data_IF_518130444869
#
_entry.id   IF_518130444869
#
_cell.length_a   1.000
_cell.length_b   1.000
_cell.length_c   1.000
_cell.angle_alpha   90.00
_cell.angle_beta   90.00
_cell.angle_gamma   90.00
#
_symmetry.space_group_name_H-M   'P 1'
#
loop_
_entity.id
_entity.type
_entity.pdbx_description
1 polymer ?
#
# COMPACT_ATOMS: atom_id res chain seq x y z
N UNK A 1 -19.36 -0.75 6.59
CA UNK A 1 -18.39 -0.03 8.22
C UNK A 1 -17.03 0.05 7.41
N UNK A 2 -16.21 -0.09 6.14
CA UNK A 2 -15.28 -0.14 5.80
C UNK A 2 -14.89 1.29 4.92
N UNK A 3 -15.93 1.99 5.50
CA UNK A 3 -16.00 3.61 4.38
C UNK A 3 -15.32 4.58 4.94
N UNK A 4 -14.34 4.49 5.75
CA UNK A 4 -14.04 5.85 5.92
C UNK A 4 -12.56 5.77 6.25
N UNK A 5 -11.49 5.04 6.42
CA UNK A 5 -10.02 4.70 6.30
C UNK A 5 -9.84 5.36 4.85
N UNK A 6 -9.14 6.17 4.92
CA UNK A 6 -8.46 7.19 3.86
C UNK A 6 -7.12 5.83 3.78
N UNK A 7 -6.67 6.05 2.31
CA UNK A 7 -5.34 5.50 1.49
C UNK A 7 -4.05 6.15 2.60
N UNK A 8 -4.40 7.82 2.76
CA UNK A 8 -3.48 8.35 3.32
C UNK A 8 -3.19 7.88 5.12
N UNK A 9 -4.03 7.68 5.29
CA UNK A 9 -4.17 7.01 6.56
C UNK A 9 -3.69 5.51 6.95
N UNK A 10 -3.66 4.71 5.79
CA UNK A 10 -3.47 3.69 5.23
C UNK A 10 -1.65 3.53 5.27
N UNK A 11 -1.41 3.96 4.38
CA UNK A 11 -0.03 4.42 4.15
C UNK A 11 0.86 5.42 5.56
N UNK A 12 0.57 6.05 6.55
CA UNK A 12 0.92 6.33 7.59
C UNK A 12 1.30 4.95 8.48
N UNK A 13 -0.14 4.46 8.33
CA UNK A 13 -0.15 3.16 9.33
C UNK A 13 1.34 2.00 8.79
N UNK A 14 1.60 2.10 7.43
CA UNK A 14 2.55 1.26 6.56
C UNK A 14 3.95 1.40 7.17
N UNK A 15 3.81 2.83 7.34
CA UNK A 15 5.33 3.45 7.88
C UNK A 15 5.15 2.95 8.91
N UNK A 16 4.59 3.36 10.27
CA UNK A 16 4.58 2.65 11.42
C UNK A 16 4.28 1.06 12.05
N UNK A 17 3.90 0.44 11.24
CA UNK A 17 3.05 -1.18 11.31
C UNK A 17 5.47 -2.06 11.23
N UNK A 18 6.14 -1.07 10.15
CA UNK A 18 7.62 -1.39 9.90
C UNK A 18 8.08 -1.31 11.97
N UNK A 19 8.26 -0.37 12.46
CA UNK A 19 8.62 0.14 13.88
C UNK A 19 7.98 -0.69 14.88
N UNK A 20 6.49 -1.83 14.47
CA UNK A 20 6.48 -2.23 15.09
C UNK A 20 6.52 -4.58 15.22
N UNK A 21 7.14 -4.63 14.13
CA UNK A 21 7.92 -5.85 13.56
C UNK A 21 6.42 -6.93 13.00
N UNK A 22 4.70 -6.16 13.05
CA UNK A 22 3.76 -6.95 12.56
C UNK A 22 3.63 -7.47 11.43
N UNK A 23 3.72 -8.78 11.15
CA UNK A 23 4.35 -9.01 9.83
C UNK A 23 2.38 -9.41 9.03
N UNK A 24 1.53 -9.47 9.63
CA UNK A 24 0.39 -9.47 9.53
C UNK A 24 -0.14 -8.19 8.88
N UNK A 25 -0.12 -7.43 9.93
CA UNK A 25 -0.58 -5.98 10.15
C UNK A 25 -0.11 -5.49 8.80
N UNK A 26 1.53 -5.24 8.37
CA UNK A 26 2.04 -5.10 7.29
C UNK A 26 1.44 -5.10 5.54
N UNK A 27 1.21 -7.13 5.69
CA UNK A 27 0.17 -7.55 4.65
C UNK A 27 -0.89 -6.77 4.64
N UNK A 28 -1.86 -6.69 5.63
CA UNK A 28 -2.93 -5.72 5.09
C UNK A 28 -3.02 -4.96 4.24
N UNK A 29 -2.27 -3.68 5.06
CA UNK A 29 -2.07 -2.54 4.33
C UNK A 29 -1.23 -2.48 2.94
N UNK A 30 -0.40 -3.17 2.72
CA UNK A 30 -0.12 -3.38 1.56
C UNK A 30 -1.44 -4.01 0.51
N UNK A 31 -1.72 -4.91 0.96
CA UNK A 31 -2.99 -5.21 0.41
C UNK A 31 -4.17 -3.95 0.01
N UNK A 32 -4.43 -3.33 0.79
CA UNK A 32 -5.34 -2.04 1.06
C UNK A 32 -4.85 -0.78 -0.07
N UNK A 33 -3.41 -1.08 -0.06
CA UNK A 33 -2.87 0.30 -0.66
C UNK A 33 -3.26 -0.36 -2.50
N UNK A 34 -2.66 -0.98 -2.26
CA UNK A 34 -2.99 -1.94 -3.82
C UNK A 34 -4.15 -2.18 -4.07
N UNK A 35 -4.88 -2.22 -3.83
CA UNK A 35 -6.48 -2.14 -3.81
C UNK A 35 -6.97 -0.53 -4.28
N UNK A 36 -6.51 0.48 -3.53
CA UNK A 36 -6.57 1.48 -3.58
C UNK A 36 -5.91 2.28 -5.11
N UNK A 37 -4.57 1.40 -5.38
CA UNK A 37 -3.61 2.45 -6.63
C UNK A 37 -4.42 1.45 -7.55
N UNK A 38 -4.91 0.21 -7.83
CA UNK A 38 -5.93 -0.14 -8.61
C UNK A 38 -7.08 0.53 -8.89
N UNK A 39 -7.79 0.95 -8.30
CA UNK A 39 -8.69 1.88 -8.21
C UNK A 39 -8.75 3.53 -9.19
N UNK A 40 -7.46 4.04 -9.28
CA UNK A 40 -6.33 5.32 -9.59
C UNK A 40 -6.93 6.32 -8.45
N UNK A 41 -7.77 5.70 -7.42
CA UNK A 41 -7.92 6.51 -6.16
C UNK A 41 -6.84 7.13 -5.13
N UNK A 42 -5.66 6.67 -5.46
CA UNK A 42 -5.00 6.62 -4.18
C UNK A 42 -3.32 6.86 -4.68
N UNK A 43 -3.63 7.11 -6.03
CA UNK A 43 -2.03 7.17 -6.50
C UNK A 43 -1.16 8.46 -5.91
N UNK A 44 -1.64 9.72 -6.09
CA UNK A 44 -1.26 10.37 -5.32
C UNK A 44 -0.67 10.65 -3.60
N UNK A 45 -1.17 9.39 -3.10
CA UNK A 45 -0.79 8.64 -1.56
C UNK A 45 0.28 7.80 -1.44
N UNK A 46 0.94 7.20 -2.72
CA UNK A 46 1.92 6.85 -2.59
C UNK A 46 3.37 7.35 -2.13
N UNK A 47 3.10 8.92 -2.41
CA UNK A 47 4.25 9.84 -1.73
C UNK A 47 4.19 10.07 -0.82
N UNK A 48 3.54 9.33 0.23
CA UNK A 48 3.60 9.32 1.77
C UNK A 48 4.10 7.97 2.31
N UNK A 49 3.95 7.32 1.31
CA UNK A 49 5.02 5.88 1.75
C UNK A 49 6.39 6.36 2.13
N UNK A 50 6.88 5.61 2.52
CA UNK A 50 8.82 5.40 2.63
C UNK A 50 8.74 4.79 1.68
N UNK A 51 10.53 5.44 0.86
CA UNK A 51 10.59 5.12 -0.56
C UNK A 51 10.66 4.09 -0.94
N UNK A 52 11.71 3.16 0.31
CA UNK A 52 11.99 1.83 -0.02
C UNK A 52 10.32 1.00 -0.23
N UNK A 53 9.31 1.44 0.80
CA UNK A 53 8.50 0.30 0.43
C UNK A 53 7.38 1.20 -0.69
N UNK A 54 7.46 1.71 -0.76
CA UNK A 54 6.64 2.95 -2.32
C UNK A 54 7.18 1.83 -3.08
N UNK A 55 8.56 2.27 -3.41
CA UNK A 55 9.04 0.88 -4.40
C UNK A 55 8.66 -0.27 -4.79
N UNK A 56 8.39 -1.15 -3.35
CA UNK A 56 8.56 -2.22 -3.05
C UNK A 56 6.81 -2.56 -3.86
N UNK A 57 6.16 -1.47 -3.48
CA UNK A 57 4.59 -1.53 -3.96
C UNK A 57 4.29 -1.98 -5.43
N UNK A 58 5.27 -0.86 -5.65
CA UNK A 58 5.39 -0.31 -7.13
C UNK A 58 5.98 -1.30 -7.87
N UNK A 59 6.61 -2.19 -7.64
CA UNK A 59 7.26 -3.40 -8.33
C UNK A 59 6.64 -4.51 -8.13
N UNK A 60 6.09 -4.77 -6.57
CA UNK A 60 4.77 -5.81 -7.10
C UNK A 60 3.11 -5.87 -7.39
N UNK A 61 2.86 -4.11 -7.67
CA UNK A 61 2.06 -4.11 -8.86
C UNK A 61 2.28 -4.31 -10.34
N UNK A 62 3.49 -3.85 -10.67
CA UNK A 62 4.34 -4.09 -12.11
C UNK A 62 4.43 -5.59 -12.30
N UNK A 63 4.49 -6.35 -11.15
CA UNK A 63 4.95 -7.85 -11.75
C UNK A 63 3.85 -8.35 -11.90
N UNK A 64 2.79 -8.22 -10.90
CA UNK A 64 1.38 -8.85 -11.52
C UNK A 64 0.45 -8.55 -12.56
N UNK A 65 0.71 -7.43 -13.10
CA UNK A 65 0.10 -6.97 -14.76
C UNK A 65 1.22 -7.94 -15.32
N UNK A 66 2.59 -7.91 -15.52
CA UNK A 66 3.40 -8.77 -16.27
C UNK A 66 3.12 -10.18 -16.36
N UNK A 67 2.44 -10.87 -14.80
CA UNK A 67 1.99 -12.01 -14.88
C UNK A 67 0.69 -12.22 -15.44
N UNK A 68 0.28 -11.10 -15.74
CA UNK A 68 -1.60 -11.28 -16.07
C UNK A 68 -1.60 -10.92 -17.63
N UNK A 69 -0.52 -10.78 -18.04
CA UNK A 69 -0.40 -10.78 -19.82
C UNK A 69 0.64 -12.02 -20.84
#
# INVERSE_FOLDING_TARGET
MISQISAANVCRLTNTSIISNSLKLKNKCVEFILAAMASKTAINEIEILDKDIAFKILQNCFYKIVETE
#
